data_IF_909316420809
#
_entry.id   IF_909316420809
#
_cell.length_a   1.000
_cell.length_b   1.000
_cell.length_c   1.000
_cell.angle_alpha   90.00
_cell.angle_beta   90.00
_cell.angle_gamma   90.00
#
_symmetry.space_group_name_H-M   'P 1'
#
loop_
_entity.id
_entity.type
_entity.pdbx_description
1 polymer ?
#
# COMPACT_ATOMS: atom_id res chain seq x y z
N UNK A 1 -0.26 -15.73 -19.24
CA UNK A 1 0.20 -15.84 -17.99
C UNK A 1 1.42 -16.50 -18.10
N UNK A 2 2.75 -15.80 -17.50
CA UNK A 2 4.01 -16.37 -17.19
C UNK A 2 4.26 -16.95 -16.11
N UNK A 3 5.26 -18.19 -16.69
CA UNK A 3 5.64 -19.49 -15.64
C UNK A 3 6.04 -19.10 -14.41
N UNK A 4 5.92 -18.21 -13.75
CA UNK A 4 6.96 -17.72 -12.59
C UNK A 4 5.66 -16.91 -11.76
N UNK A 5 5.89 -17.25 -10.26
CA UNK A 5 5.27 -16.23 -8.89
C UNK A 5 6.23 -15.44 -8.98
N UNK A 6 7.08 -14.79 -9.66
CA UNK A 6 8.31 -14.42 -8.92
C UNK A 6 8.30 -12.80 -9.29
N UNK A 7 9.06 -11.54 -8.59
CA UNK A 7 8.42 -10.01 -8.85
C UNK A 7 9.45 -9.99 -10.05
N UNK A 8 9.18 -9.11 -11.12
CA UNK A 8 10.39 -8.50 -11.82
C UNK A 8 10.55 -6.99 -11.14
N UNK A 9 11.48 -6.85 -11.27
CA UNK A 9 12.18 -5.24 -11.09
C UNK A 9 11.74 -4.32 -12.33
N UNK A 10 11.28 -4.95 -13.35
CA UNK A 10 11.19 -4.59 -14.81
C UNK A 10 9.57 -3.55 -14.93
N UNK A 11 10.18 -2.39 -15.15
CA UNK A 11 8.58 -1.29 -15.09
C UNK A 11 7.63 -1.85 -16.71
N UNK A 12 6.49 -1.91 -15.94
CA UNK A 12 5.61 -1.84 -17.25
C UNK A 12 4.72 -0.70 -17.00
N UNK A 13 5.13 0.30 -18.17
CA UNK A 13 4.56 1.86 -18.39
C UNK A 13 3.34 1.64 -19.24
N UNK A 14 2.12 2.18 -18.66
CA UNK A 14 0.54 2.18 -19.39
C UNK A 14 0.46 3.74 -19.62
N UNK A 15 0.10 3.85 -20.97
CA UNK A 15 -0.31 5.37 -20.99
C UNK A 15 -1.94 5.65 -21.51
N UNK A 16 -2.82 6.42 -20.60
CA UNK A 16 -3.88 6.15 -20.73
C UNK A 16 -4.49 7.45 -21.19
N UNK A 17 -4.79 7.87 -22.45
CA UNK A 17 -5.42 9.39 -22.93
C UNK A 17 -6.80 9.47 -23.07
N UNK A 18 -7.60 10.17 -22.19
CA UNK A 18 -9.33 10.34 -22.67
C UNK A 18 -9.69 11.84 -21.78
N UNK A 19 -10.19 12.38 -22.60
CA UNK A 19 -11.25 13.94 -22.02
C UNK A 19 -11.93 13.69 -20.65
N UNK A 20 -12.35 12.17 -20.44
CA UNK A 20 -12.50 12.14 -18.87
C UNK A 20 -11.95 11.68 -17.86
N UNK A 21 -10.52 11.38 -18.13
CA UNK A 21 -9.40 11.32 -16.81
C UNK A 21 -8.79 12.63 -16.73
N UNK A 22 -8.66 12.39 -15.59
CA UNK A 22 -7.21 13.70 -15.17
C UNK A 22 -6.18 13.54 -15.13
N UNK A 23 -5.32 14.87 -15.32
CA UNK A 23 -3.49 14.54 -15.65
C UNK A 23 -3.19 13.91 -14.25
N UNK A 24 -3.02 12.95 -14.49
CA UNK A 24 -2.01 11.93 -12.87
C UNK A 24 -1.25 10.58 -13.52
N UNK A 25 -0.11 10.50 -12.69
CA UNK A 25 0.97 9.91 -12.54
C UNK A 25 0.90 8.38 -11.54
N UNK A 26 0.16 7.84 -11.47
CA UNK A 26 0.24 6.10 -10.84
C UNK A 26 1.13 5.83 -10.82
N UNK A 27 2.01 4.93 -9.91
CA UNK A 27 2.37 3.91 -9.61
C UNK A 27 1.99 3.01 -8.85
N UNK A 28 1.69 1.42 -9.62
CA UNK A 28 1.28 0.40 -8.79
C UNK A 28 2.34 -0.47 -8.71
N UNK A 29 2.19 -1.15 -6.83
CA UNK A 29 3.47 -1.82 -6.18
C UNK A 29 2.96 -2.79 -6.19
N UNK A 30 3.81 -3.90 -5.55
CA UNK A 30 3.43 -4.85 -5.04
C UNK A 30 2.93 -5.11 -3.79
N UNK A 31 1.88 -6.11 -3.37
CA UNK A 31 1.71 -5.93 -2.25
C UNK A 31 2.49 -6.60 -1.55
N UNK A 32 2.61 -5.93 0.19
CA UNK A 32 3.45 -6.58 0.68
C UNK A 32 3.23 -8.22 1.41
N UNK A 33 3.97 -8.93 1.26
CA UNK A 33 4.00 -10.65 1.42
C UNK A 33 4.90 -10.84 2.56
N UNK A 34 4.45 -11.41 3.77
CA UNK A 34 5.14 -11.84 4.87
C UNK A 34 6.32 -13.34 4.56
N UNK A 35 5.28 -14.17 3.93
CA UNK A 35 5.51 -15.39 3.57
C UNK A 35 5.69 -15.61 1.59
N UNK A 36 6.45 -16.65 1.37
CA UNK A 36 6.81 -17.09 0.12
C UNK A 36 5.47 -17.65 -0.06
N UNK A 37 4.51 -17.79 -1.30
CA UNK A 37 3.41 -18.61 -1.62
C UNK A 37 3.78 -19.63 -3.21
N UNK A 38 3.88 -20.63 -2.87
CA UNK A 38 4.14 -21.97 -4.28
C UNK A 38 5.76 -21.53 -4.67
N UNK A 39 5.89 -20.98 -5.61
CA UNK A 39 7.16 -21.31 -6.54
C UNK A 39 8.10 -19.68 -6.48
N UNK A 40 7.83 -19.15 -4.87
CA UNK A 40 8.15 -17.54 -4.74
C UNK A 40 9.81 -18.25 -4.38
N UNK A 41 10.54 -17.20 -4.18
CA UNK A 41 11.92 -16.90 -3.42
C UNK A 41 11.65 -16.79 -1.94
N UNK A 42 12.63 -17.65 -1.19
CA UNK A 42 12.28 -17.19 0.38
C UNK A 42 12.23 -15.52 1.15
N UNK A 43 13.08 -14.73 0.05
CA UNK A 43 13.90 -13.39 0.24
C UNK A 43 12.64 -12.95 -0.43
N UNK A 44 10.97 -13.10 -0.95
CA UNK A 44 10.37 -12.23 -2.15
C UNK A 44 10.17 -11.23 -1.00
N UNK A 45 9.52 -11.28 0.14
CA UNK A 45 8.92 -10.24 0.98
C UNK A 45 10.14 -8.38 1.11
N UNK A 46 11.42 -9.52 1.11
CA UNK A 46 12.52 -8.56 0.86
C UNK A 46 12.94 -7.30 -0.21
N UNK A 47 12.72 -8.05 -1.31
CA UNK A 47 12.83 -8.05 -2.36
C UNK A 47 11.02 -6.85 -3.21
N UNK A 48 10.15 -7.34 -2.47
CA UNK A 48 9.03 -6.20 -2.49
C UNK A 48 9.22 -5.13 -2.00
N UNK A 49 9.64 -5.22 -0.68
CA UNK A 49 10.11 -3.95 0.41
C UNK A 49 11.04 -3.24 -0.40
N UNK A 50 11.98 -3.75 -1.11
CA UNK A 50 12.71 -3.23 -1.33
C UNK A 50 12.51 -2.23 -2.74
N UNK A 51 11.98 -2.92 -3.58
CA UNK A 51 11.33 -2.34 -4.76
C UNK A 51 10.04 -0.55 -4.48
N UNK A 52 9.66 -0.99 -3.24
CA UNK A 52 8.81 -0.74 -2.49
C UNK A 52 9.74 1.43 -2.51
N UNK A 53 10.45 0.39 -1.27
CA UNK A 53 11.43 1.58 -0.57
C UNK A 53 11.68 2.98 -1.60
N UNK A 54 12.32 1.61 -3.06
CA UNK A 54 12.54 2.97 -4.37
C UNK A 54 11.93 3.99 -4.85
N UNK A 55 10.58 3.90 -4.61
CA UNK A 55 9.48 4.68 -4.88
C UNK A 55 8.92 6.03 -4.09
N UNK A 56 9.09 5.56 -2.58
CA UNK A 56 8.36 5.96 -1.56
C UNK A 56 9.35 6.93 -0.99
N UNK A 57 10.82 7.16 -1.33
CA UNK A 57 12.02 7.88 -0.55
C UNK A 57 11.86 8.95 -1.88
N UNK A 58 11.40 9.05 -2.48
CA UNK A 58 11.15 10.27 -3.46
C UNK A 58 10.15 11.32 -2.90
N UNK A 59 11.06 12.80 -2.85
CA UNK A 59 9.88 13.50 -2.28
C UNK A 59 8.47 14.31 -3.02
N UNK A 60 8.75 13.79 -4.01
CA UNK A 60 7.51 14.25 -5.49
C UNK A 60 6.69 12.99 -5.11
N UNK A 61 6.82 11.53 -4.48
CA UNK A 61 5.92 10.24 -4.61
C UNK A 61 5.29 10.90 -3.16
N UNK A 62 3.76 10.93 -3.11
CA UNK A 62 2.58 11.19 -2.40
C UNK A 62 2.28 9.48 -2.14
N UNK A 63 2.54 8.94 -0.62
CA UNK A 63 2.53 7.40 -0.35
C UNK A 63 0.67 7.71 0.05
N UNK A 64 0.23 6.49 -0.70
CA UNK A 64 -1.04 6.32 -0.80
C UNK A 64 -1.24 4.94 -0.08
N UNK A 65 -1.27 4.52 1.46
CA UNK A 65 -1.28 3.36 2.15
C UNK A 65 -2.85 2.96 2.55
N UNK A 66 -3.20 2.03 1.70
CA UNK A 66 -4.43 1.08 1.58
C UNK A 66 -4.68 0.06 2.59
N UNK A 67 -5.42 0.28 3.16
CA UNK A 67 -5.75 -0.81 4.17
C UNK A 67 -7.13 -1.13 4.20
N UNK A 68 -7.63 -2.43 4.67
CA UNK A 68 -8.80 -3.07 4.54
C UNK A 68 -9.65 -2.47 6.27
N UNK A 69 -11.02 -2.22 6.00
CA UNK A 69 -11.20 -1.80 7.55
C UNK A 69 -11.76 -2.88 8.29
N UNK A 70 -11.45 -3.82 7.87
CA UNK A 70 -11.58 -5.30 8.49
C UNK A 70 -10.19 -5.58 9.56
N UNK A 71 -9.24 -5.19 9.04
CA UNK A 71 -8.15 -5.29 9.81
C UNK A 71 -7.63 -4.25 10.60
N UNK A 72 -6.50 -4.45 11.89
CA UNK A 72 -5.92 -3.80 12.52
C UNK A 72 -4.99 -2.69 11.99
N UNK A 73 -5.34 -1.18 11.95
CA UNK A 73 -4.19 -0.54 10.71
C UNK A 73 -3.20 -0.38 11.66
N UNK A 74 -2.66 -0.62 13.18
CA UNK A 74 -1.79 -0.72 13.30
C UNK A 74 -0.72 -1.98 13.10
N UNK A 75 -0.92 -2.91 12.69
CA UNK A 75 -0.77 -4.34 11.97
C UNK A 75 -0.07 -3.94 10.61
N UNK A 76 -0.33 -2.93 9.84
CA UNK A 76 -0.11 -2.49 8.82
C UNK A 76 1.53 -2.19 8.52
N UNK A 77 2.29 -3.21 7.97
CA UNK A 77 3.39 -2.61 7.35
C UNK A 77 3.83 -1.50 6.39
N UNK A 78 2.63 -1.11 5.68
CA UNK A 78 3.15 -0.30 4.78
C UNK A 78 2.84 0.94 5.19
N UNK A 79 2.47 0.93 6.48
CA UNK A 79 2.18 2.24 7.37
C UNK A 79 3.07 3.07 7.97
N UNK A 80 3.79 1.59 8.65
CA UNK A 80 4.99 2.02 9.37
C UNK A 80 6.66 2.09 8.42
N UNK A 81 6.15 1.23 6.77
CA UNK A 81 7.26 2.16 5.71
C UNK A 81 7.02 3.33 5.45
N UNK A 82 5.52 3.56 5.25
CA UNK A 82 5.43 5.34 4.67
C UNK A 82 6.58 6.28 6.12
N UNK A 83 5.83 5.66 7.33
CA UNK A 83 5.93 6.54 8.52
C UNK A 83 8.14 6.43 8.73
N UNK A 84 8.82 5.37 8.21
CA UNK A 84 9.97 5.50 8.12
C UNK A 84 10.65 6.65 7.11
N UNK A 85 9.65 6.72 6.01
CA UNK A 85 10.20 7.86 4.90
C UNK A 85 9.45 8.89 5.03
N UNK A 86 8.50 9.15 5.70
CA UNK A 86 8.11 10.20 5.73
C UNK A 86 7.16 10.44 7.80
N UNK A 87 8.60 10.90 8.43
CA UNK A 87 7.42 11.02 10.12
C UNK A 87 6.85 11.84 10.01
N UNK A 88 6.73 12.80 9.60
CA UNK A 88 6.03 14.19 9.99
C UNK A 88 4.13 14.04 8.99
N UNK A 89 4.41 12.78 7.98
CA UNK A 89 3.09 12.80 7.30
C UNK A 89 2.84 13.52 6.22
N UNK A 90 3.54 14.42 6.18
CA UNK A 90 3.17 15.60 5.38
C UNK A 90 2.78 15.11 3.93
N UNK A 91 3.14 13.82 3.40
CA UNK A 91 3.32 13.50 2.29
C UNK A 91 2.13 12.00 2.49
N UNK A 92 1.74 11.61 3.08
CA UNK A 92 1.21 10.28 3.69
C UNK A 92 -0.43 10.55 3.77
N UNK A 93 -0.66 9.82 2.82
CA UNK A 93 -2.62 9.52 2.82
C UNK A 93 -2.86 7.81 3.06
N UNK A 94 -3.64 8.04 4.35
CA UNK A 94 -4.49 6.85 4.91
C UNK A 94 -5.44 6.59 3.37
N UNK A 95 -5.82 5.61 3.23
CA UNK A 95 -7.11 4.98 2.63
C UNK A 95 -7.56 3.82 3.21
N UNK A 96 -8.90 3.61 3.37
CA UNK A 96 -9.80 2.52 4.12
C UNK A 96 -10.42 1.70 2.92
N UNK A 97 -10.50 0.90 2.44
CA UNK A 97 -11.14 -0.22 2.16
C UNK A 97 -11.81 -1.39 2.02
N UNK A 98 -12.88 -1.81 1.23
CA UNK A 98 -13.61 -3.16 1.95
C UNK A 98 -14.60 -2.63 3.49
N UNK A 99 -15.01 -1.97 3.84
CA UNK A 99 -16.06 -1.06 4.87
C UNK A 99 -17.13 -2.42 4.64
N UNK A 100 -17.84 -3.08 3.36
CA UNK A 100 -18.56 -4.01 3.94
C UNK A 100 -18.22 -4.98 4.43
N UNK A 101 -17.01 -5.47 4.65
CA UNK A 101 -16.51 -6.62 5.23
C UNK A 101 -16.17 -6.36 6.80
N UNK A 102 -16.89 -5.33 7.46
CA UNK A 102 -16.51 -4.85 8.90
C UNK A 102 -17.48 -6.19 9.74
N UNK A 103 -16.95 -6.40 10.61
CA UNK A 103 -17.36 -7.36 11.84
C UNK A 103 -18.79 -6.45 12.39
N UNK A 104 -20.31 -6.84 12.34
CA UNK A 104 -21.11 -6.25 13.31
C UNK A 104 -20.37 -5.77 14.69
N UNK A 105 -20.43 -4.94 15.46
CA UNK A 105 -20.18 -4.09 16.94
C UNK A 105 -18.56 -3.66 16.39
N UNK A 106 -17.98 -3.35 15.50
CA UNK A 106 -16.72 -2.95 15.34
C UNK A 106 -16.69 -1.51 14.41
N UNK A 107 -17.87 -1.24 14.12
CA UNK A 107 -17.88 -0.06 12.77
C UNK A 107 -17.49 1.12 13.48
N UNK A 108 -17.74 1.26 15.09
CA UNK A 108 -16.98 2.97 15.62
C UNK A 108 -15.51 2.78 15.99
N UNK A 109 -14.90 1.44 15.52
CA UNK A 109 -13.19 1.52 15.91
C UNK A 109 -12.70 1.76 14.71
N UNK A 110 -13.58 1.81 13.20
CA UNK A 110 -13.65 1.83 11.95
C UNK A 110 -13.34 3.85 11.55
N UNK A 111 -14.58 3.93 12.52
CA UNK A 111 -14.73 5.71 12.57
C UNK A 111 -13.76 6.20 13.20
N UNK A 112 -13.03 5.96 14.27
CA UNK A 112 -11.98 6.38 15.11
C UNK A 112 -10.86 6.28 14.35
N UNK A 113 -10.88 5.29 13.49
CA UNK A 113 -9.30 5.27 12.56
C UNK A 113 -9.41 6.05 11.40
N UNK A 114 -10.40 6.45 10.68
CA UNK A 114 -10.59 7.66 9.85
C UNK A 114 -10.54 8.96 10.09
N UNK A 115 -10.93 8.95 11.92
CA UNK A 115 -11.50 10.15 12.51
C UNK A 115 -9.89 10.70 13.09
N UNK A 116 -8.52 9.94 12.81
CA UNK A 116 -7.58 10.13 13.12
C UNK A 116 -7.19 9.86 14.80
N UNK A 117 -8.09 9.41 15.38
CA UNK A 117 -8.18 8.64 17.23
C UNK A 117 -7.15 8.03 17.80
N UNK A 118 -7.15 6.96 16.40
CA UNK A 118 -5.83 6.06 16.69
C UNK A 118 -4.40 5.92 16.54
N UNK A 119 -3.87 7.14 15.72
CA UNK A 119 -2.43 7.42 15.12
C UNK A 119 -2.18 8.05 16.00
N UNK A 120 -1.56 7.80 17.01
CA UNK A 120 -0.34 8.14 18.52
C UNK A 120 0.60 7.33 18.71
#
# INVERSE_FOLDING_TARGET
AGEGMGISHELISLEVSSPHVPDLTLIDLPGITRVAVGNQPADIGRQIKTLIKKYIHKQETINLVVVPSNVDIATTEALSMAQEVDPDGDRTIGILTKPDLVDKGTEEKVVDVVRNLVCH
#
